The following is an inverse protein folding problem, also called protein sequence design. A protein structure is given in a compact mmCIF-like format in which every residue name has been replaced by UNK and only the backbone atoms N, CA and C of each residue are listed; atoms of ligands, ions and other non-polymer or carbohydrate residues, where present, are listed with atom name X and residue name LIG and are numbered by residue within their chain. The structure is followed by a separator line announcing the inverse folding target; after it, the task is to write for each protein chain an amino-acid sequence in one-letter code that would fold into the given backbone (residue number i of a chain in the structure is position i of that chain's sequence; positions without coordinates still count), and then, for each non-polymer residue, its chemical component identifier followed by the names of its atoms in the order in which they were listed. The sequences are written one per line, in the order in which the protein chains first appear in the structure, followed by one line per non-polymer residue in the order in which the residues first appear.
data_IF_642741586473
#
_entry.id   IF_642741586473
#
_cell.length_a   1.000
_cell.length_b   1.000
_cell.length_c   1.000
_cell.angle_alpha   90.00
_cell.angle_beta   90.00
_cell.angle_gamma   90.00
#
_symmetry.space_group_name_H-M   'P 1'
#
loop_
_entity.id
_entity.type
_entity.pdbx_description
1 polymer ?
#
# COMPACT_ATOMS: atom_id res chain seq x y z
N UNK A 1 10.47 17.08 11.87
CA UNK A 1 9.16 16.95 11.40
C UNK A 1 9.55 16.36 9.81
N UNK A 2 8.73 15.22 9.14
CA UNK A 2 8.51 14.88 8.20
C UNK A 2 7.18 15.29 7.42
N UNK A 3 7.19 14.87 6.06
CA UNK A 3 5.73 15.53 5.29
C UNK A 3 5.56 14.41 4.45
N UNK A 4 4.09 13.87 4.88
CA UNK A 4 3.05 12.97 4.50
C UNK A 4 3.64 12.84 2.87
N UNK A 5 3.95 12.53 1.93
CA UNK A 5 4.45 11.91 0.73
C UNK A 5 3.33 11.99 -0.33
N UNK A 6 1.87 11.90 0.20
CA UNK A 6 0.11 11.29 -0.33
C UNK A 6 -0.58 12.64 0.25
N UNK A 7 -0.61 13.29 1.48
CA UNK A 7 -1.14 14.43 2.04
C UNK A 7 -0.42 16.02 1.94
N UNK A 8 0.83 15.46 1.97
CA UNK A 8 1.36 16.78 2.22
C UNK A 8 1.62 17.29 3.67
N UNK A 9 0.92 16.32 4.69
CA UNK A 9 0.51 17.02 5.84
C UNK A 9 2.06 16.78 6.57
N UNK A 10 2.84 18.00 7.12
CA UNK A 10 3.94 17.80 8.20
C UNK A 10 3.70 17.38 9.77
N UNK A 11 4.40 16.53 9.60
CA UNK A 11 3.95 16.00 11.25
C UNK A 11 4.99 14.96 11.90
N UNK A 12 5.07 14.76 13.02
CA UNK A 12 5.81 15.01 14.29
C UNK A 12 6.09 13.15 14.15
N UNK A 13 4.86 12.38 14.10
CA UNK A 13 4.83 11.28 14.82
C UNK A 13 4.61 10.30 12.77
N UNK A 14 5.46 11.08 11.93
CA UNK A 14 5.16 9.93 10.52
C UNK A 14 6.28 9.03 10.82
N UNK A 15 5.85 7.78 9.45
CA UNK A 15 6.96 6.64 9.89
C UNK A 15 7.33 6.31 8.37
N UNK A 16 8.41 5.84 8.22
CA UNK A 16 8.86 5.43 6.92
C UNK A 16 8.52 3.63 6.58
N UNK A 17 7.82 3.82 5.41
CA UNK A 17 7.82 2.25 5.01
C UNK A 17 8.92 2.02 3.96
N UNK A 18 9.23 0.75 3.74
CA UNK A 18 10.57 0.47 2.72
C UNK A 18 9.41 -0.57 1.78
N UNK A 19 9.68 -0.09 0.51
CA UNK A 19 9.15 -1.32 0.03
C UNK A 19 9.67 -1.07 -1.33
N UNK A 20 9.79 -2.44 -2.09
CA UNK A 20 10.27 -2.46 -3.23
C UNK A 20 11.99 -1.50 -3.56
N UNK A 21 12.79 -1.52 -2.53
CA UNK A 21 13.93 -0.87 -2.41
C UNK A 21 13.97 0.62 -2.24
N UNK A 22 12.42 1.25 -2.09
CA UNK A 22 12.21 2.38 -2.16
C UNK A 22 11.61 2.59 -0.62
N UNK A 23 12.43 4.24 0.20
CA UNK A 23 11.63 4.79 1.29
C UNK A 23 10.72 5.60 1.51
N UNK A 24 9.94 5.50 1.85
CA UNK A 24 7.96 6.19 1.60
C UNK A 24 7.86 6.79 2.77
N UNK A 25 7.56 8.07 3.24
CA UNK A 25 7.27 8.59 4.37
C UNK A 25 5.32 8.78 4.67
N UNK A 26 5.15 8.44 5.67
CA UNK A 26 3.42 8.45 5.34
C UNK A 26 3.08 9.23 7.06
N UNK A 27 2.36 10.09 7.20
CA UNK A 27 1.88 10.34 8.52
C UNK A 27 0.01 9.37 8.95
N UNK A 28 0.00 8.76 8.37
CA UNK A 28 -0.73 7.47 8.76
C UNK A 28 -1.19 6.25 8.18
N UNK A 29 -1.35 5.11 8.84
CA UNK A 29 -1.53 4.26 7.50
C UNK A 29 -2.58 3.74 6.38
N UNK A 30 -3.55 4.93 6.92
CA UNK A 30 -4.61 5.62 5.50
C UNK A 30 -3.73 5.90 4.30
N UNK A 31 -2.74 6.71 4.34
CA UNK A 31 -2.05 7.12 3.50
C UNK A 31 -0.68 5.89 2.82
N UNK A 32 -0.54 5.63 4.03
CA UNK A 32 0.32 4.31 3.49
C UNK A 32 -0.52 3.19 2.57
N UNK A 33 -1.69 3.23 2.60
CA UNK A 33 -2.69 1.84 2.59
C UNK A 33 -2.83 2.59 0.53
N UNK A 34 -3.21 3.69 0.92
CA UNK A 34 -3.57 4.27 -0.18
C UNK A 34 -2.38 4.72 -1.16
N UNK A 35 -1.13 4.75 -0.90
CA UNK A 35 -0.07 5.02 -1.67
C UNK A 35 0.44 3.57 -2.31
N UNK A 36 1.01 2.25 -1.56
CA UNK A 36 1.19 1.54 -1.46
C UNK A 36 0.69 -0.43 -1.08
N UNK A 37 -0.45 -0.28 -1.10
CA UNK A 37 -1.64 -1.33 -1.21
C UNK A 37 -2.07 -1.50 -2.51
N UNK A 38 -1.54 -3.44 -3.03
CA UNK A 38 -1.93 -3.42 -4.52
C UNK A 38 -3.60 -3.49 -4.51
N UNK A 39 -4.10 -3.74 -5.70
CA UNK A 39 -5.67 -3.50 -5.36
C UNK A 39 -5.78 -5.18 -6.71
N UNK A 40 -7.06 -5.58 -5.94
CA UNK A 40 -7.15 -7.03 -6.50
C UNK A 40 -7.63 -6.62 -7.85
N UNK A 41 -6.93 -7.33 -9.15
CA UNK A 41 -7.14 -7.57 -10.80
C UNK A 41 -8.87 -7.84 -11.21
N UNK A 42 -9.34 -8.03 -9.89
CA UNK A 42 -11.11 -9.08 -10.41
C UNK A 42 -11.90 -7.88 -9.65
N UNK A 43 -12.02 -7.95 -8.26
CA UNK A 43 -12.99 -6.92 -7.74
C UNK A 43 -12.82 -5.36 -7.47
N UNK A 44 -11.13 -4.98 -7.62
CA UNK A 44 -11.16 -3.53 -7.59
C UNK A 44 -10.65 -3.31 -6.22
N UNK A 45 -10.75 -3.96 -5.11
CA UNK A 45 -10.82 -4.13 -3.66
C UNK A 45 -9.38 -3.62 -3.14
N UNK A 46 -8.75 -2.87 -2.50
CA UNK A 46 -7.52 -2.61 -1.82
C UNK A 46 -7.01 -4.27 -0.96
N UNK A 47 -5.59 -4.22 -1.42
CA UNK A 47 -5.20 -5.72 -0.36
C UNK A 47 -4.06 -5.47 0.04
N UNK A 48 -4.77 -5.02 1.37
CA UNK A 48 -4.43 -4.89 2.93
C UNK A 48 -3.48 -5.36 3.83
N UNK A 49 -3.51 -6.92 3.75
CA UNK A 49 -3.04 -7.71 4.14
C UNK A 49 -2.20 -8.93 2.94
N UNK A 50 -2.27 -10.20 3.40
CA UNK A 50 -2.37 -11.15 2.15
C UNK A 50 -3.26 -11.33 1.26
N UNK A 51 -2.53 -10.99 0.12
CA UNK A 51 -3.22 -11.65 -1.45
C UNK A 51 -3.44 -12.67 -1.64
N UNK A 52 -3.77 -12.73 -2.89
CA UNK A 52 -3.16 -14.23 -3.71
C UNK A 52 -2.62 -13.76 -5.32
N UNK A 53 -1.65 -13.79 -4.82
CA UNK A 53 -0.50 -13.29 -6.53
C UNK A 53 -0.54 -15.05 -7.33
N UNK A 54 -0.76 -14.41 -8.55
CA UNK A 54 -1.16 -16.20 -9.71
C UNK A 54 0.85 -15.85 -10.47
N UNK A 55 0.79 -16.76 -11.40
CA UNK A 55 2.30 -16.95 -11.84
C UNK A 55 3.14 -15.85 -12.75
N UNK A 56 2.08 -14.83 -12.86
CA UNK A 56 2.32 -13.87 -13.81
C UNK A 56 2.52 -12.40 -12.96
N UNK A 57 2.74 -12.70 -11.51
CA UNK A 57 2.58 -11.81 -10.57
C UNK A 57 1.58 -10.56 -10.52
N UNK A 58 -0.12 -10.78 -10.96
CA UNK A 58 -1.15 -10.41 -10.98
C UNK A 58 -2.05 -10.40 -9.28
N UNK A 59 -1.90 -9.80 -8.87
CA UNK A 59 -2.78 -9.65 -7.71
C UNK A 59 -4.32 -10.06 -7.52
N UNK A 60 -4.47 -11.27 -6.67
CA UNK A 60 -6.14 -10.70 -6.26
C UNK A 60 -5.96 -10.64 -4.68
N UNK A 61 -7.35 -10.26 -4.09
CA UNK A 61 -7.94 -10.32 -3.00
C UNK A 61 -7.55 -11.97 -2.49
N UNK A 62 -8.60 -12.39 -3.30
CA UNK A 62 -8.62 -13.93 -2.39
C UNK A 62 -8.54 -14.84 -3.63
N UNK A 63 -8.38 -15.94 -3.49
CA UNK A 63 -8.48 -17.31 -4.06
C UNK A 63 -9.64 -17.16 -5.13
N UNK A 64 -10.78 -16.52 -4.69
CA UNK A 64 -11.87 -17.13 -5.69
C UNK A 64 -11.77 -16.07 -7.04
N UNK A 65 -11.39 -15.03 -6.61
CA UNK A 65 -10.79 -13.84 -7.41
C UNK A 65 -9.60 -14.15 -8.33
N UNK A 66 -8.81 -14.99 -8.43
CA UNK A 66 -7.75 -15.35 -8.72
C UNK A 66 -8.22 -16.01 -9.54
#
# INVERSE_FOLDING_TARGET
MSTCEVCGNEYDKTFEVRFAGENHVFDSFECAIYALAPTCNHCSCRIVGHGVENEHGVMFCCANCA
#
